data_IF_781936140784
#
_entry.id   IF_781936140784
#
_cell.length_a   1.000
_cell.length_b   1.000
_cell.length_c   1.000
_cell.angle_alpha   90.00
_cell.angle_beta   90.00
_cell.angle_gamma   90.00
#
_symmetry.space_group_name_H-M   'P 1'
#
loop_
_entity.id
_entity.type
_entity.pdbx_description
1 polymer ?
#
# COMPACT_ATOMS: atom_id res chain seq x y z
N UNK A 1 7.77 -3.52 -15.34
CA UNK A 1 7.33 -1.70 -14.90
C UNK A 1 8.66 -1.34 -14.36
N UNK A 2 9.51 -0.63 -14.63
CA UNK A 2 10.89 -0.36 -14.20
C UNK A 2 10.68 0.79 -12.82
N UNK A 3 11.42 1.18 -11.97
CA UNK A 3 11.65 2.08 -10.94
C UNK A 3 13.12 2.48 -12.03
N UNK A 4 12.09 4.00 -12.81
CA UNK A 4 13.30 4.42 -13.81
C UNK A 4 14.26 5.51 -12.88
N UNK A 5 15.61 4.92 -12.36
CA UNK A 5 16.52 5.65 -11.95
C UNK A 5 17.76 5.05 -12.18
N UNK A 6 18.57 4.92 -13.19
CA UNK A 6 19.70 4.55 -13.74
C UNK A 6 20.37 5.55 -12.96
N UNK A 7 21.99 4.59 -12.25
CA UNK A 7 22.45 5.04 -11.32
C UNK A 7 23.82 6.11 -12.74
N UNK A 8 24.16 6.89 -12.88
CA UNK A 8 25.31 7.45 -13.35
C UNK A 8 26.92 7.83 -12.00
N UNK A 9 27.57 6.89 -12.35
CA UNK A 9 28.51 7.33 -11.01
C UNK A 9 29.44 7.92 -11.86
N UNK A 10 29.40 9.17 -11.56
CA UNK A 10 30.60 10.07 -12.20
C UNK A 10 30.41 11.36 -11.24
N UNK A 11 31.19 11.58 -9.92
CA UNK A 11 32.50 12.24 -10.38
C UNK A 11 32.31 13.08 -8.55
N UNK A 12 33.54 12.28 -8.07
CA UNK A 12 34.39 12.75 -6.59
C UNK A 12 35.38 13.80 -7.30
N UNK A 13 35.05 15.05 -7.01
CA UNK A 13 36.31 15.91 -7.48
C UNK A 13 36.00 17.11 -6.59
N UNK A 14 36.98 17.44 -5.83
CA UNK A 14 37.86 18.42 -4.94
C UNK A 14 37.17 19.55 -5.23
N UNK A 15 37.03 20.68 -4.17
CA UNK A 15 36.47 22.21 -4.24
C UNK A 15 37.97 22.94 -4.65
N UNK A 16 38.36 24.14 -4.65
CA UNK A 16 37.68 25.18 -4.08
C UNK A 16 36.97 26.64 -4.59
N UNK A 17 36.72 27.56 -3.88
CA UNK A 17 36.19 28.64 -3.38
C UNK A 17 35.70 29.51 -4.84
N UNK A 18 34.79 30.61 -4.99
CA UNK A 18 34.69 31.95 -3.88
C UNK A 18 33.46 32.38 -4.11
N UNK A 19 32.97 33.08 -2.53
CA UNK A 19 32.39 34.28 -2.55
C UNK A 19 31.51 35.38 -3.24
N UNK A 20 30.20 35.57 -3.02
CA UNK A 20 29.00 36.99 -2.78
C UNK A 20 27.91 36.06 -2.29
N UNK A 21 28.08 37.29 -0.98
CA UNK A 21 26.56 38.10 -0.56
C UNK A 21 27.30 39.27 -0.85
N UNK A 22 26.09 40.29 -0.88
CA UNK A 22 24.31 40.31 -0.24
C UNK A 22 23.36 41.32 -0.69
N UNK A 23 22.54 41.12 0.21
CA UNK A 23 21.68 41.88 0.72
C UNK A 23 20.25 42.05 -0.48
N UNK A 24 18.98 42.59 0.45
CA UNK A 24 18.42 43.14 0.02
C UNK A 24 16.59 42.61 0.26
N UNK A 25 16.28 42.84 1.44
CA UNK A 25 15.48 43.37 1.80
C UNK A 25 13.54 43.34 1.90
N UNK A 26 12.88 42.90 3.12
CA UNK A 26 11.50 43.10 3.29
C UNK A 26 11.21 45.20 3.11
N UNK A 27 9.71 45.08 3.06
CA UNK A 27 8.90 44.64 3.87
C UNK A 27 7.22 44.58 3.30
N UNK A 28 6.52 43.99 4.62
CA UNK A 28 4.95 44.35 5.00
C UNK A 28 3.77 44.75 4.29
N UNK A 29 2.92 44.18 4.60
CA UNK A 29 1.22 44.66 4.31
C UNK A 29 0.85 44.69 3.30
N UNK A 30 -0.70 44.27 3.45
CA UNK A 30 -1.74 44.65 3.17
C UNK A 30 -2.86 43.39 2.93
N UNK A 31 -3.72 43.49 4.24
CA UNK A 31 -5.25 43.49 3.78
C UNK A 31 -5.90 43.91 3.53
N UNK A 32 -7.21 43.19 2.62
CA UNK A 32 -8.22 43.28 2.86
C UNK A 32 -9.04 44.01 1.27
N UNK A 33 -10.16 42.48 1.13
CA UNK A 33 -11.31 43.08 0.68
C UNK A 33 -12.70 41.87 0.51
N UNK A 34 -13.46 41.48 1.68
CA UNK A 34 -14.66 40.66 1.34
C UNK A 34 -15.12 40.82 -0.09
N UNK A 35 -16.42 39.61 -0.24
CA UNK A 35 -17.51 39.92 0.42
C UNK A 35 -18.13 38.73 1.24
N UNK A 36 -18.92 38.82 1.99
CA UNK A 36 -20.28 38.57 2.72
C UNK A 36 -21.29 37.75 1.32
N UNK A 37 -21.29 36.00 1.82
CA UNK A 37 -22.53 35.54 1.66
C UNK A 37 -23.33 34.95 2.64
N UNK A 38 -24.80 34.98 3.18
CA UNK A 38 -25.43 34.39 3.62
C UNK A 38 -25.60 33.18 4.43
N UNK A 39 -25.37 32.78 5.57
CA UNK A 39 -25.81 31.60 6.38
C UNK A 39 -26.96 31.18 5.93
N UNK A 40 -27.12 30.43 4.84
CA UNK A 40 -27.73 29.09 5.05
C UNK A 40 -28.62 28.30 6.21
N UNK A 41 -29.52 28.50 6.35
CA UNK A 41 -30.01 27.55 7.30
C UNK A 41 -30.39 26.21 7.22
N UNK A 42 -29.39 25.12 7.17
CA UNK A 42 -29.14 23.80 6.65
C UNK A 42 -29.77 23.13 7.98
N UNK A 43 -31.25 22.60 7.30
CA UNK A 43 -31.59 21.34 7.81
C UNK A 43 -30.73 20.28 8.03
N UNK A 44 -31.09 19.40 8.95
CA UNK A 44 -30.55 18.30 9.18
C UNK A 44 -31.02 17.31 8.06
N UNK A 45 -29.69 16.50 7.53
CA UNK A 45 -30.55 15.43 6.49
C UNK A 45 -31.65 14.51 7.02
N UNK A 46 -32.74 14.10 6.37
CA UNK A 46 -33.59 13.37 6.87
C UNK A 46 -32.99 12.43 6.82
N UNK A 47 -33.23 11.28 8.22
CA UNK A 47 -32.60 9.55 8.41
C UNK A 47 -33.15 9.09 6.61
N UNK A 48 -32.91 7.77 6.09
CA UNK A 48 -32.96 7.49 5.06
C UNK A 48 -33.84 6.22 5.91
N UNK A 49 -35.56 6.63 4.90
CA UNK A 49 -36.65 5.82 5.51
C UNK A 49 -35.97 4.14 5.11
N UNK A 50 -35.87 3.39 6.28
CA UNK A 50 -35.71 2.16 5.90
C UNK A 50 -36.80 1.41 4.94
N UNK A 51 -36.88 1.41 4.06
CA UNK A 51 -37.70 0.27 3.13
C UNK A 51 -37.53 -1.06 3.52
N UNK A 52 -38.58 -1.74 4.92
CA UNK A 52 -38.86 -2.92 5.05
C UNK A 52 -38.91 -3.61 4.20
N UNK A 53 -38.36 -4.34 3.71
CA UNK A 53 -38.53 -5.59 2.74
C UNK A 53 -39.34 -6.84 3.47
N UNK A 54 -40.20 -7.38 2.90
CA UNK A 54 -41.36 -8.53 3.71
C UNK A 54 -40.58 -9.20 4.05
N UNK A 55 -39.89 -9.79 5.48
CA UNK A 55 -39.54 -10.65 5.12
C UNK A 55 -40.87 -12.46 4.42
N UNK A 56 -39.92 -12.92 3.75
CA UNK A 56 -40.07 -14.01 3.36
C UNK A 56 -41.79 -14.57 4.83
N UNK A 57 -42.54 -15.11 4.27
CA UNK A 57 -43.43 -15.43 5.13
C UNK A 57 -42.55 -17.05 5.60
N UNK A 58 -43.09 -17.52 7.30
CA UNK A 58 -42.70 -18.32 7.79
C UNK A 58 -43.02 -19.61 6.57
N UNK A 59 -42.33 -20.66 6.29
CA UNK A 59 -42.66 -21.63 5.68
C UNK A 59 -43.90 -22.33 7.03
N UNK A 60 -44.69 -22.40 6.46
CA UNK A 60 -45.90 -23.57 7.39
C UNK A 60 -45.69 -24.76 7.37
N UNK A 61 -44.75 -25.29 8.53
CA UNK A 61 -44.20 -26.76 8.40
C UNK A 61 -45.63 -27.35 8.93
N UNK A 62 -45.69 -28.37 8.06
CA UNK A 62 -46.52 -29.37 8.89
C UNK A 62 -46.65 -29.83 10.13
N UNK A 63 -47.61 -29.79 10.61
CA UNK A 63 -47.62 -30.85 12.32
C UNK A 63 -47.63 -31.94 12.15
N UNK A 64 -46.83 -32.55 11.53
CA UNK A 64 -46.81 -34.23 11.24
C UNK A 64 -45.33 -34.44 11.71
N UNK A 65 -44.35 -34.05 11.56
CA UNK A 65 -42.84 -34.52 11.61
C UNK A 65 -42.35 -34.09 12.89
N UNK A 66 -42.70 -34.51 13.83
CA UNK A 66 -41.89 -35.08 15.20
C UNK A 66 -39.74 -34.68 14.76
N UNK A 67 -39.37 -33.88 15.89
CA UNK A 67 -37.85 -32.90 15.40
C UNK A 67 -36.53 -34.41 15.42
N UNK A 68 -36.44 -34.83 14.75
CA UNK A 68 -35.23 -35.84 15.35
C UNK A 68 -34.58 -35.78 16.38
N UNK A 69 -34.21 -36.74 17.59
CA UNK A 69 -33.58 -36.26 18.53
C UNK A 69 -32.25 -36.28 18.05
N UNK A 70 -31.51 -35.39 18.77
CA UNK A 70 -30.19 -35.38 18.44
C UNK A 70 -28.89 -36.22 18.26
N UNK A 71 -29.34 -37.09 19.40
CA UNK A 71 -28.67 -38.85 19.10
C UNK A 71 -28.63 -39.19 17.23
N UNK A 72 -30.17 -39.00 17.21
CA UNK A 72 -30.10 -39.76 15.57
C UNK A 72 -29.52 -38.58 14.59
N UNK A 73 -29.54 -37.61 14.74
CA UNK A 73 -29.13 -36.31 13.83
C UNK A 73 -27.57 -37.04 14.05
N UNK A 74 -26.83 -37.09 14.87
CA UNK A 74 -24.99 -37.56 14.87
C UNK A 74 -25.25 -39.13 14.32
N UNK A 75 -25.91 -39.75 14.41
CA UNK A 75 -26.16 -41.12 13.76
C UNK A 75 -26.21 -41.28 12.27
N UNK A 76 -26.95 -40.15 11.36
CA UNK A 76 -27.07 -40.20 10.38
C UNK A 76 -25.53 -40.56 9.51
N UNK A 77 -25.10 -40.75 8.39
CA UNK A 77 -23.81 -40.35 7.73
C UNK A 77 -23.31 -39.33 7.27
N UNK A 78 -22.54 -38.84 7.22
CA UNK A 78 -22.04 -37.66 7.65
C UNK A 78 -22.23 -36.67 6.28
N UNK A 79 -23.08 -35.57 5.74
CA UNK A 79 -23.49 -35.11 5.15
C UNK A 79 -21.93 -35.30 3.73
N UNK A 80 -22.18 -35.01 2.72
CA UNK A 80 -21.21 -35.41 1.03
C UNK A 80 -20.08 -34.25 1.80
N UNK A 81 -19.11 -34.68 1.39
CA UNK A 81 -18.00 -33.66 1.74
C UNK A 81 -18.29 -32.44 0.98
N UNK A 82 -18.18 -31.03 1.77
CA UNK A 82 -18.26 -29.85 1.38
C UNK A 82 -17.17 -29.16 0.52
N UNK A 83 -17.79 -28.91 -0.76
CA UNK A 83 -16.93 -28.88 -2.20
C UNK A 83 -15.46 -27.88 -1.57
N UNK A 84 -13.96 -28.41 -1.52
CA UNK A 84 -13.23 -27.90 -1.37
C UNK A 84 -12.58 -26.46 -1.16
N UNK A 85 -12.91 -25.50 0.14
CA UNK A 85 -12.79 -24.07 -0.56
C UNK A 85 -11.05 -24.21 -1.07
N UNK A 86 -12.07 -23.52 -2.41
CA UNK A 86 -10.52 -23.54 -3.80
C UNK A 86 -9.50 -22.79 -3.19
N UNK A 87 -8.35 -24.10 -2.95
CA UNK A 87 -6.67 -23.57 -3.14
C UNK A 87 -6.41 -23.13 -3.90
N UNK A 88 -6.52 -21.80 -4.06
CA UNK A 88 -5.80 -20.63 -4.66
C UNK A 88 -4.18 -21.76 -5.65
N UNK A 89 -4.18 -21.68 -7.26
CA UNK A 89 -3.67 -22.14 -7.75
C UNK A 89 -1.95 -21.53 -7.43
N UNK A 90 -0.73 -22.42 -7.85
CA UNK A 90 0.01 -21.52 -7.83
C UNK A 90 0.21 -20.64 -8.70
N UNK A 91 -0.12 -20.52 -10.02
CA UNK A 91 -0.60 -19.66 -11.01
C UNK A 91 -1.38 -18.06 -10.35
N UNK A 92 -2.46 -18.06 -9.34
CA UNK A 92 -2.84 -17.22 -9.21
C UNK A 92 -2.58 -16.64 -7.86
N UNK A 93 -1.39 -17.40 -7.23
CA UNK A 93 -0.67 -16.78 -6.39
C UNK A 93 0.33 -15.86 -6.73
N UNK A 94 0.71 -16.60 -8.11
CA UNK A 94 2.04 -15.81 -8.94
C UNK A 94 1.62 -14.53 -9.03
N UNK A 95 0.49 -14.33 -10.15
CA UNK A 95 -0.28 -13.24 -10.66
C UNK A 95 -0.92 -12.49 -9.83
N UNK A 96 -1.13 -12.80 -8.42
CA UNK A 96 -1.90 -11.99 -7.75
C UNK A 96 -0.41 -10.94 -6.71
N UNK A 97 1.28 -11.19 -6.68
CA UNK A 97 2.57 -11.46 -6.12
C UNK A 97 2.96 -10.19 -7.46
N UNK A 98 2.61 -10.76 -8.57
CA UNK A 98 3.02 -9.68 -9.71
C UNK A 98 2.37 -8.52 -9.63
N UNK A 99 1.09 -8.46 -9.04
CA UNK A 99 0.31 -7.29 -9.31
C UNK A 99 1.05 -6.34 -8.09
N UNK A 100 0.87 -6.84 -7.03
CA UNK A 100 1.24 -6.33 -5.66
C UNK A 100 2.73 -5.83 -6.18
N UNK A 101 3.64 -6.46 -6.68
CA UNK A 101 4.93 -5.68 -6.75
C UNK A 101 5.28 -4.60 -7.45
N UNK A 102 4.08 -5.07 -8.82
CA UNK A 102 4.33 -3.74 -9.67
C UNK A 102 3.39 -2.51 -9.32
N UNK A 103 2.33 -2.53 -7.90
CA UNK A 103 1.98 -1.27 -7.55
C UNK A 103 2.98 -1.06 -6.36
N UNK A 104 3.91 -1.66 -6.18
CA UNK A 104 4.95 -1.45 -4.89
C UNK A 104 5.95 -0.66 -5.61
N UNK A 105 6.13 -1.22 -6.74
CA UNK A 105 7.56 -0.35 -7.74
C UNK A 105 6.96 1.26 -8.05
N UNK A 106 5.26 1.32 -8.78
CA UNK A 106 4.39 2.77 -8.62
C UNK A 106 4.74 3.53 -7.77
N UNK A 107 4.58 3.28 -6.31
CA UNK A 107 4.66 3.65 -4.97
C UNK A 107 6.41 4.04 -5.04
N UNK A 108 7.06 2.97 -4.89
CA UNK A 108 8.65 3.75 -4.78
C UNK A 108 8.78 4.39 -6.32
N UNK A 109 8.42 4.62 -7.19
CA UNK A 109 8.77 5.71 -7.92
C UNK A 109 8.52 6.94 -7.70
N UNK A 110 7.09 6.96 -7.28
CA UNK A 110 6.77 8.70 -6.62
C UNK A 110 7.67 9.08 -5.42
N UNK A 111 8.40 8.19 -4.57
CA UNK A 111 9.36 8.92 -4.42
C UNK A 111 10.76 9.44 -4.66
N UNK A 112 11.21 8.65 -5.78
CA UNK A 112 12.02 9.33 -6.44
C UNK A 112 12.12 10.36 -7.60
N UNK A 113 10.64 10.41 -8.01
CA UNK A 113 10.41 11.82 -8.92
C UNK A 113 10.37 12.75 -7.83
N UNK A 114 10.18 12.76 -6.75
CA UNK A 114 10.94 13.89 -5.81
C UNK A 114 12.11 13.96 -5.32
N UNK A 115 12.93 13.82 -6.33
CA UNK A 115 14.38 13.89 -6.56
C UNK A 115 15.16 14.87 -5.37
N UNK A 116 14.81 16.00 -5.19
CA UNK A 116 15.08 17.54 -4.39
C UNK A 116 14.72 17.19 -2.57
N UNK A 117 13.94 16.25 -3.06
CA UNK A 117 13.64 16.18 -1.69
C UNK A 117 14.45 14.24 -1.21
N UNK A 118 14.28 13.36 -2.17
CA UNK A 118 15.28 12.35 -1.72
C UNK A 118 16.76 12.46 -1.64
N UNK A 119 17.45 13.82 -2.22
CA UNK A 119 18.47 14.29 -1.91
C UNK A 119 19.03 14.56 -0.87
N UNK A 120 17.54 15.15 -0.37
CA UNK A 120 17.85 16.23 1.19
C UNK A 120 17.82 14.55 1.95
N UNK A 121 17.38 13.15 1.93
CA UNK A 121 17.87 12.41 2.94
C UNK A 121 19.13 12.25 3.90
N UNK A 122 18.73 11.48 4.48
CA UNK A 122 20.59 10.82 5.08
C UNK A 122 20.58 9.54 4.30
N UNK A 123 22.34 9.64 3.93
CA UNK A 123 22.96 8.68 3.26
C UNK A 123 22.34 7.04 3.40
N UNK A 124 22.29 7.08 4.84
CA UNK A 124 22.05 5.41 5.39
C UNK A 124 20.40 5.40 4.85
N UNK A 125 19.10 6.04 4.59
CA UNK A 125 18.04 6.06 4.04
C UNK A 125 17.68 6.23 3.13
N UNK A 126 18.92 6.99 2.05
CA UNK A 126 18.79 6.71 0.87
C UNK A 126 19.55 5.27 0.16
N UNK A 127 20.65 4.69 0.73
CA UNK A 127 20.91 3.70 0.57
C UNK A 127 20.06 2.74 0.49
N UNK A 128 19.81 2.55 2.25
CA UNK A 128 18.28 1.56 2.12
C UNK A 128 17.48 1.31 1.11
N UNK A 129 17.07 2.23 0.63
CA UNK A 129 15.83 2.67 0.03
C UNK A 129 16.28 1.98 -1.42
N UNK A 130 17.34 2.69 -2.31
CA UNK A 130 18.07 2.10 -3.56
C UNK A 130 17.94 0.71 -3.54
N UNK A 131 18.57 0.07 -2.37
CA UNK A 131 18.53 -1.17 -2.12
C UNK A 131 17.22 -2.16 -2.26
N UNK A 132 16.43 -1.19 -1.97
CA UNK A 132 15.15 -2.34 -1.90
C UNK A 132 14.08 -1.69 -2.92
N UNK A 133 14.33 -0.65 -3.62
CA UNK A 133 14.18 -0.71 -5.02
C UNK A 133 14.52 -1.53 -5.79
N UNK A 134 16.01 -1.59 -6.20
CA UNK A 134 16.64 -2.89 -7.05
C UNK A 134 15.62 -4.04 -6.65
N UNK A 135 15.86 -4.39 -5.32
CA UNK A 135 15.31 -5.66 -4.99
C UNK A 135 13.47 -5.83 -5.56
N UNK A 136 12.97 -5.14 -5.56
CA UNK A 136 11.72 -5.18 -6.27
C UNK A 136 12.11 -5.08 -7.66
N UNK A 137 12.62 -4.39 -8.45
CA UNK A 137 13.03 -4.84 -9.97
C UNK A 137 13.45 -6.16 -10.01
N UNK A 138 14.39 -6.84 -9.48
CA UNK A 138 14.60 -8.06 -9.22
C UNK A 138 13.06 -9.03 -9.83
N UNK A 139 12.64 -9.17 -8.41
CA UNK A 139 11.77 -9.68 -8.40
C UNK A 139 10.92 -9.47 -9.35
N UNK A 140 10.41 -8.52 -10.04
CA UNK A 140 10.12 -7.94 -11.03
C UNK A 140 10.40 -8.58 -12.30
N UNK A 141 11.35 -9.03 -12.50
CA UNK A 141 12.42 -9.57 -13.56
C UNK A 141 12.29 -10.96 -13.75
N UNK A 142 12.08 -11.60 -13.06
CA UNK A 142 12.15 -12.85 -12.48
C UNK A 142 11.12 -13.57 -11.86
N UNK A 143 9.95 -12.73 -12.42
CA UNK A 143 8.84 -13.64 -12.22
C UNK A 143 8.26 -14.92 -13.29
N UNK A 144 9.10 -14.96 -14.47
CA UNK A 144 9.36 -16.30 -14.81
C UNK A 144 9.69 -16.92 -14.40
N UNK A 145 10.56 -16.99 -13.23
CA UNK A 145 11.22 -18.43 -12.69
C UNK A 145 10.24 -18.55 -11.27
N UNK A 146 9.12 -18.07 -10.61
CA UNK A 146 8.52 -17.67 -9.67
C UNK A 146 7.96 -18.98 -8.97
N UNK A 147 7.57 -20.22 -9.66
CA UNK A 147 7.32 -21.42 -9.96
C UNK A 147 8.41 -21.98 -8.50
N UNK A 148 9.67 -21.53 -8.95
CA UNK A 148 10.71 -22.33 -8.20
C UNK A 148 11.07 -21.56 -7.22
N UNK A 149 10.52 -20.59 -6.94
CA UNK A 149 10.47 -19.54 -5.26
C UNK A 149 9.90 -20.63 -4.60
N UNK A 150 10.81 -20.96 -3.15
CA UNK A 150 9.66 -21.23 -1.89
C UNK A 150 9.00 -20.53 -1.18
N UNK A 151 7.96 -21.33 -0.62
CA UNK A 151 6.74 -20.49 -0.07
C UNK A 151 6.71 -19.14 0.89
N UNK A 152 8.22 -19.56 1.34
CA UNK A 152 8.88 -18.48 2.73
C UNK A 152 9.32 -17.37 1.50
N UNK A 153 10.11 -17.73 0.31
CA UNK A 153 10.17 -16.29 -0.71
C UNK A 153 9.13 -15.27 -0.85
N UNK A 154 8.12 -16.39 -1.62
CA UNK A 154 6.50 -15.01 -1.73
C UNK A 154 6.14 -15.12 -0.53
N UNK A 155 6.32 -15.34 0.45
CA UNK A 155 5.22 -15.08 1.22
C UNK A 155 6.17 -13.47 1.93
N UNK A 156 7.21 -13.77 1.61
CA UNK A 156 8.38 -12.60 2.41
C UNK A 156 8.03 -11.19 1.22
N UNK A 157 8.18 -11.53 -0.09
CA UNK A 157 7.61 -10.69 -0.92
C UNK A 157 6.58 -9.84 -0.46
N UNK A 158 5.12 -10.83 -0.45
CA UNK A 158 3.69 -10.12 -0.13
C UNK A 158 3.85 -9.82 1.05
N UNK A 159 4.60 -9.74 2.28
CA UNK A 159 4.81 -9.06 3.25
C UNK A 159 5.21 -7.93 3.01
N UNK A 160 6.10 -7.90 2.14
CA UNK A 160 7.36 -6.38 2.22
C UNK A 160 6.08 -5.69 1.27
N UNK A 161 5.65 -5.87 0.30
CA UNK A 161 4.85 -5.10 -0.67
C UNK A 161 3.85 -4.42 0.15
N UNK A 162 2.96 -5.71 1.27
CA UNK A 162 2.19 -5.70 2.47
C UNK A 162 2.53 -4.24 2.87
N UNK A 163 3.83 -3.94 3.94
CA UNK A 163 4.12 -3.32 4.74
C UNK A 163 4.11 -1.65 3.80
N UNK A 164 4.51 -1.74 3.16
CA UNK A 164 4.68 -0.79 1.91
C UNK A 164 3.54 -0.18 1.41
N UNK A 165 2.46 -0.95 1.02
CA UNK A 165 1.33 -1.36 1.16
C UNK A 165 0.63 -0.02 2.30
N UNK A 166 0.64 -0.56 3.61
CA UNK A 166 0.06 0.07 4.53
C UNK A 166 0.69 1.57 4.82
N UNK A 167 1.72 2.18 4.22
CA UNK A 167 2.79 3.23 4.39
C UNK A 167 1.45 4.56 3.34
N UNK A 168 0.82 5.51 4.24
CA UNK A 168 0.21 6.23 4.17
C UNK A 168 1.53 7.90 3.19
N UNK A 169 1.35 7.80 1.56
CA UNK A 169 2.05 8.19 1.33
C UNK A 169 1.74 10.07 0.91
N UNK A 170 -0.25 9.94 1.10
CA UNK A 170 -0.74 11.41 0.79
C UNK A 170 -1.84 11.07 1.63
N UNK A 171 -2.45 12.13 1.88
CA UNK A 171 -3.72 12.21 2.83
C UNK A 171 -4.55 13.19 1.59
N UNK A 172 -5.84 13.23 2.12
CA UNK A 172 -6.57 14.65 1.77
C UNK A 172 -5.63 16.03 2.02
N UNK A 173 -5.65 16.15 3.15
CA UNK A 173 -5.14 17.31 3.95
C UNK A 173 -3.23 17.86 3.83
N UNK A 174 -2.97 16.21 3.56
CA UNK A 174 -1.28 16.34 3.42
C UNK A 174 -0.55 15.48 2.08
N UNK A 175 -0.46 16.27 1.17
CA UNK A 175 0.36 15.52 -0.31
C UNK A 175 1.68 14.92 0.66
N UNK A 176 2.44 14.13 -0.66
CA UNK A 176 3.42 13.35 -0.59
C UNK A 176 4.34 14.34 -0.17
N UNK A 177 4.78 15.64 -1.09
CA UNK A 177 5.89 16.56 -0.22
C UNK A 177 5.80 16.95 1.22
N UNK A 178 4.91 17.30 1.82
CA UNK A 178 4.72 17.59 3.06
C UNK A 178 5.18 16.36 4.20
N UNK A 179 4.67 15.23 3.64
CA UNK A 179 5.17 13.83 4.81
C UNK A 179 6.27 12.85 4.09
N UNK A 180 7.09 13.68 2.91
CA UNK A 180 8.13 13.40 2.34
C UNK A 180 8.78 12.55 3.17
N UNK A 181 9.28 13.14 4.66
CA UNK A 181 10.46 12.63 5.60
C UNK A 181 9.92 11.65 6.12
N UNK A 182 8.24 11.77 6.98
CA UNK A 182 7.95 10.41 7.75
C UNK A 182 8.07 9.63 6.92
N UNK A 183 7.27 9.36 5.53
CA UNK A 183 7.27 8.50 4.53
C UNK A 183 8.29 7.64 4.15
N UNK A 184 9.50 8.29 4.03
CA UNK A 184 10.46 8.20 3.72
C UNK A 184 11.33 7.13 4.98
N UNK A 185 10.79 7.31 6.28
CA UNK A 185 11.44 7.10 7.80
C UNK A 185 10.43 5.68 7.47
N UNK A 186 9.62 5.72 7.61
CA UNK A 186 8.68 4.09 7.51
C UNK A 186 9.54 3.45 6.36
N UNK A 187 9.61 3.78 4.86
CA UNK A 187 9.84 2.92 3.81
C UNK A 187 11.51 2.36 4.35
N UNK A 188 12.05 3.26 5.32
CA UNK A 188 13.28 2.81 5.43
C UNK A 188 13.35 2.07 6.26
N UNK A 189 12.30 1.80 7.70
CA UNK A 189 12.65 1.03 8.52
C UNK A 189 11.84 -0.96 7.65
N UNK A 190 11.18 -0.83 6.65
CA UNK A 190 10.59 -1.80 6.08
C UNK A 190 11.76 -2.22 4.85
N UNK A 191 12.77 -0.85 4.27
CA UNK A 191 13.63 -2.03 3.71
C UNK A 191 14.99 -2.65 4.15
N UNK A 192 14.92 -2.01 5.70
CA UNK A 192 16.01 -2.63 6.93
C UNK A 192 15.22 -3.85 7.33
N UNK A 193 14.00 -4.03 7.80
CA UNK A 193 13.30 -5.48 7.88
C UNK A 193 13.60 -6.79 7.31
N UNK A 194 14.58 -6.56 6.35
CA UNK A 194 15.12 -8.02 5.55
C UNK A 194 14.12 -8.68 4.95
N UNK A 195 12.87 -8.56 4.64
CA UNK A 195 12.36 -9.35 3.74
C UNK A 195 12.99 -9.93 2.55
N UNK A 196 13.45 -8.77 2.16
CA UNK A 196 14.19 -9.33 0.19
C UNK A 196 15.69 -9.60 0.30
N UNK A 197 16.21 -9.75 1.69
CA UNK A 197 17.81 -9.92 1.97
C UNK A 197 18.41 -11.15 1.43
N UNK A 198 17.34 -12.40 0.94
CA UNK A 198 18.00 -13.47 0.27
C UNK A 198 18.27 -13.09 -0.86
N UNK A 199 17.59 -11.64 -1.67
CA UNK A 199 18.47 -11.25 -2.80
C UNK A 199 19.46 -10.38 -2.55
N UNK A 200 20.28 -10.94 -3.18
CA UNK A 200 21.39 -10.59 -3.81
C UNK A 200 21.88 -9.74 -4.81
N UNK A 201 21.71 -8.52 -4.72
CA UNK A 201 22.64 -7.53 -6.23
C UNK A 201 23.48 -7.12 -6.34
#
# INVERSE_FOLDING_TARGET
MYIYWAWTPSNVSFLPALSRVPNGSLPLAASLSGPSRRLQKVYPPTKPKTKSHPLPAPVRSNPAAQPRSLAERLSAPAPRPLPDFKKKSTEEVVGILEKKVSATIERYQAIFDKKYLFESLLGDSQRALHRFADQLNWVSDNFDKADNWSKQQRDSISWACRCVGTVEFSTKEEPLVKRFRKVTKDLTSIANGGYLDWISL
#
